data_IF_339704830123
#
_entry.id   IF_339704830123
#
_cell.length_a   1.000
_cell.length_b   1.000
_cell.length_c   1.000
_cell.angle_alpha   90.00
_cell.angle_beta   90.00
_cell.angle_gamma   90.00
#
_symmetry.space_group_name_H-M   'P 1'
#
loop_
_entity.id
_entity.type
_entity.pdbx_description
1 polymer ?
#
# COMPACT_ATOMS: atom_id res chain seq x y z
N UNK A 1 26.47 42.75 29.74
CA UNK A 1 26.10 41.71 28.82
C UNK A 1 27.08 40.43 28.77
N UNK A 2 26.91 39.59 29.00
CA UNK A 2 28.26 38.90 28.82
C UNK A 2 28.27 38.32 27.60
N UNK A 3 29.81 38.36 26.87
CA UNK A 3 29.77 38.45 25.16
C UNK A 3 29.78 36.74 25.18
N UNK A 4 28.90 36.35 24.23
CA UNK A 4 29.03 35.22 23.92
C UNK A 4 30.35 34.22 23.22
N UNK A 5 31.06 33.73 23.90
CA UNK A 5 32.24 33.62 23.79
C UNK A 5 32.22 31.86 23.47
N UNK A 6 31.75 30.58 22.45
CA UNK A 6 32.02 29.45 22.44
C UNK A 6 33.06 29.10 22.15
N UNK A 7 33.34 28.14 22.70
CA UNK A 7 34.45 27.46 22.51
C UNK A 7 34.73 26.69 21.23
N UNK A 8 36.20 27.10 21.14
CA UNK A 8 36.44 26.25 20.01
C UNK A 8 35.51 24.62 19.47
N UNK A 9 35.63 24.08 20.04
CA UNK A 9 34.93 22.46 20.07
C UNK A 9 33.50 22.63 19.98
N UNK A 10 32.55 23.35 20.65
CA UNK A 10 31.33 23.53 20.23
C UNK A 10 31.16 24.54 18.57
N UNK A 11 31.66 25.43 18.55
CA UNK A 11 31.99 25.47 17.19
C UNK A 11 32.18 25.10 16.12
N UNK A 12 33.01 23.99 15.97
CA UNK A 12 33.23 22.90 14.59
C UNK A 12 32.18 22.17 15.04
N UNK A 13 31.38 21.73 15.71
CA UNK A 13 30.32 20.64 15.85
C UNK A 13 29.53 21.61 15.30
N UNK A 14 28.81 22.82 15.77
CA UNK A 14 27.71 23.49 14.67
C UNK A 14 28.18 23.51 13.20
N UNK A 15 29.36 23.54 13.02
CA UNK A 15 29.70 23.83 11.43
C UNK A 15 29.63 22.80 10.63
N UNK A 16 29.85 21.42 11.64
CA UNK A 16 29.35 20.10 10.62
C UNK A 16 28.25 19.80 10.68
N UNK A 17 27.24 19.74 12.14
CA UNK A 17 25.79 19.32 12.04
C UNK A 17 24.68 20.39 11.21
N UNK A 18 25.48 21.57 11.12
CA UNK A 18 24.27 22.55 10.49
C UNK A 18 24.43 21.84 9.14
N UNK A 19 25.08 21.65 8.33
CA UNK A 19 24.71 21.68 7.03
C UNK A 19 24.53 20.28 6.76
N UNK A 20 24.32 19.11 8.03
CA UNK A 20 23.69 17.65 7.68
C UNK A 20 22.53 17.79 8.14
N UNK A 21 21.99 18.80 8.96
CA UNK A 21 20.59 19.06 9.10
C UNK A 21 19.96 20.22 8.40
N UNK A 22 20.64 20.83 7.45
CA UNK A 22 19.92 21.54 6.26
C UNK A 22 19.99 20.22 5.51
N UNK A 23 20.52 19.68 5.08
CA UNK A 23 20.58 18.28 3.80
C UNK A 23 19.53 17.52 4.21
N UNK A 24 19.47 16.85 5.67
CA UNK A 24 18.35 16.25 6.15
C UNK A 24 16.92 17.16 6.30
N UNK A 25 16.94 18.08 6.34
CA UNK A 25 15.86 18.80 6.04
C UNK A 25 15.22 18.92 4.78
N UNK A 26 16.10 19.11 3.93
CA UNK A 26 15.87 18.84 2.24
C UNK A 26 15.31 17.70 2.05
N UNK A 27 15.81 16.67 2.28
CA UNK A 27 15.56 15.72 2.06
C UNK A 27 14.38 15.03 2.52
N UNK A 28 13.65 15.38 4.19
CA UNK A 28 12.63 15.34 4.38
C UNK A 28 11.18 16.26 3.82
N UNK A 29 11.63 16.99 2.90
CA UNK A 29 10.43 18.04 2.28
C UNK A 29 10.45 17.17 1.04
N UNK A 30 11.30 16.56 0.35
CA UNK A 30 11.53 15.71 -1.22
C UNK A 30 10.51 14.39 -0.97
N UNK A 31 10.90 13.78 0.02
CA UNK A 31 10.06 12.67 0.79
C UNK A 31 8.53 13.17 0.95
N UNK A 32 8.43 14.42 1.52
CA UNK A 32 6.96 14.59 1.86
C UNK A 32 6.60 15.04 0.36
N UNK A 33 7.23 15.79 -0.87
CA UNK A 33 6.70 16.16 -1.45
C UNK A 33 6.37 14.75 -2.32
N UNK A 34 6.90 13.92 -2.94
CA UNK A 34 6.99 12.45 -3.40
C UNK A 34 5.85 11.90 -2.46
N UNK A 35 5.33 11.73 -1.60
CA UNK A 35 4.19 11.56 -0.79
C UNK A 35 2.90 11.85 -1.35
N UNK A 36 2.84 13.67 -1.00
CA UNK A 36 2.08 14.55 -1.81
C UNK A 36 1.56 14.22 -3.12
N UNK A 37 2.30 13.92 -4.47
CA UNK A 37 2.22 13.63 -5.59
C UNK A 37 1.51 12.11 -5.41
N UNK A 38 2.10 11.08 -5.07
CA UNK A 38 1.41 10.12 -4.94
C UNK A 38 0.17 9.82 -4.25
N UNK A 39 -0.28 10.86 -3.47
CA UNK A 39 -1.52 11.08 -2.61
C UNK A 39 -2.61 11.58 -3.94
N UNK A 40 -2.27 12.48 -4.61
CA UNK A 40 -2.49 13.52 -5.54
C UNK A 40 -3.45 12.26 -6.96
N UNK A 41 -2.19 11.40 -7.58
CA UNK A 41 -2.37 10.25 -8.06
C UNK A 41 -3.77 9.63 -7.54
N UNK A 42 -3.66 9.13 -6.75
CA UNK A 42 -4.88 8.40 -5.88
C UNK A 42 -6.20 9.02 -6.01
N UNK A 43 -5.79 10.13 -5.71
CA UNK A 43 -7.34 11.12 -5.54
C UNK A 43 -7.68 11.39 -7.10
N UNK A 44 -7.05 11.51 -7.72
CA UNK A 44 -7.24 11.44 -9.40
C UNK A 44 -8.20 10.36 -9.80
N UNK A 45 -6.82 8.85 -9.55
CA UNK A 45 -7.80 8.28 -10.16
C UNK A 45 -8.59 7.19 -9.53
N UNK A 46 -8.95 7.47 -8.41
CA UNK A 46 -9.83 6.64 -7.79
C UNK A 46 -11.77 7.81 -8.54
N UNK A 47 -11.59 8.90 -8.55
CA UNK A 47 -12.50 8.99 -9.49
C UNK A 47 -12.85 8.86 -10.46
N UNK A 48 -11.78 8.68 -11.36
CA UNK A 48 -11.86 8.23 -12.73
C UNK A 48 -13.11 7.25 -12.93
N UNK A 49 -13.41 6.97 -14.30
CA UNK A 49 -14.18 6.00 -14.65
C UNK A 49 -13.54 4.81 -14.38
N UNK A 50 -14.10 3.27 -13.87
CA UNK A 50 -13.96 1.50 -13.71
C UNK A 50 -13.29 1.40 -14.97
N UNK A 51 -12.12 0.96 -15.25
CA UNK A 51 -11.62 0.27 -16.42
C UNK A 51 -11.99 -1.80 -16.26
N UNK A 52 -12.19 -1.75 -17.39
CA UNK A 52 -12.36 -3.44 -17.61
C UNK A 52 -11.55 -3.93 -17.13
N UNK A 53 -11.24 -5.68 -16.71
CA UNK A 53 -10.33 -6.53 -16.39
C UNK A 53 -9.66 -6.82 -17.68
N UNK A 54 -10.08 -6.61 -19.11
CA UNK A 54 -9.24 -6.87 -20.06
C UNK A 54 -8.59 -6.13 -20.20
N UNK A 55 -8.52 -4.40 -19.54
CA UNK A 55 -7.68 -3.98 -19.82
C UNK A 55 -5.96 -3.49 -18.79
N UNK A 56 -6.78 -4.60 -18.04
CA UNK A 56 -5.25 -3.94 -16.65
C UNK A 56 -3.68 -4.34 -16.91
N UNK A 57 -4.04 -5.57 -18.20
CA UNK A 57 -2.35 -5.90 -18.70
C UNK A 57 -2.25 -5.23 -19.92
N UNK A 58 -2.64 -4.13 -20.27
CA UNK A 58 -2.75 -3.68 -21.58
C UNK A 58 -1.87 -2.30 -21.30
N UNK A 59 -1.98 -1.87 -20.16
CA UNK A 59 -1.06 -0.38 -19.67
C UNK A 59 0.24 -0.70 -18.40
N UNK A 60 0.82 -0.36 -18.67
CA UNK A 60 2.32 -0.22 -17.80
C UNK A 60 1.87 0.36 -16.20
N UNK A 61 1.46 1.49 -15.91
CA UNK A 61 0.65 2.06 -14.87
C UNK A 61 -0.81 1.82 -14.50
N UNK A 62 -1.13 0.96 -14.09
CA UNK A 62 -2.82 0.80 -13.96
C UNK A 62 -2.88 0.97 -11.78
N UNK A 63 -1.86 1.36 -11.34
CA UNK A 63 -1.84 1.56 -9.81
C UNK A 63 -2.91 2.38 -9.46
N UNK A 64 -3.95 2.48 -8.68
CA UNK A 64 -4.66 2.98 -8.03
C UNK A 64 -6.03 3.11 -9.01
N UNK A 65 -6.08 2.46 -10.02
CA UNK A 65 -7.66 2.56 -11.01
C UNK A 65 -8.49 1.68 -10.30
N UNK A 66 -10.26 1.95 -10.48
CA UNK A 66 -11.32 1.03 -9.93
C UNK A 66 -11.26 0.25 -11.54
N UNK A 67 -11.84 -1.03 -10.97
CA UNK A 67 -11.97 -2.14 -11.75
C UNK A 67 -13.09 -2.81 -10.90
N UNK A 68 -13.77 -3.15 -11.87
CA UNK A 68 -15.19 -4.09 -11.84
C UNK A 68 -14.89 -5.67 -12.36
N UNK A 69 -15.07 -6.47 -11.43
CA UNK A 69 -14.91 -7.89 -11.53
C UNK A 69 -16.28 -8.61 -11.30
N UNK A 70 -16.27 -9.63 -11.79
CA UNK A 70 -17.12 -10.35 -12.02
C UNK A 70 -17.09 -11.95 -12.27
N UNK A 71 -17.66 -12.63 -10.89
CA UNK A 71 -16.40 -14.08 -10.61
C UNK A 71 -16.11 -14.86 -9.89
N UNK A 72 -15.76 -15.97 -9.40
CA UNK A 72 -15.38 -16.92 -8.10
C UNK A 72 -14.53 -16.90 -7.65
N UNK A 73 -14.00 -16.83 -6.29
CA UNK A 73 -13.11 -17.06 -5.21
C UNK A 73 -12.32 -18.87 -5.41
N UNK A 74 -11.12 -18.54 -5.59
CA UNK A 74 -11.08 -19.83 -5.22
C UNK A 74 -10.43 -20.01 -3.21
N UNK A 75 -11.44 -21.06 -3.05
CA UNK A 75 -11.26 -21.27 -1.63
C UNK A 75 -10.26 -22.44 -1.49
N UNK A 76 -9.29 -23.21 -2.10
CA UNK A 76 -8.77 -24.27 -2.18
C UNK A 76 -7.44 -23.16 -1.82
N UNK A 77 -6.92 -22.29 -2.72
CA UNK A 77 -5.38 -21.75 -2.71
C UNK A 77 -5.72 -20.32 -2.03
N UNK A 78 -5.65 -20.23 -0.66
CA UNK A 78 -5.68 -18.75 -0.37
C UNK A 78 -4.11 -18.41 0.11
N UNK A 79 -4.04 -16.98 0.16
CA UNK A 79 -2.75 -16.60 0.89
C UNK A 79 -2.82 -15.75 1.96
N UNK A 80 -2.21 -16.38 3.55
CA UNK A 80 -2.32 -14.92 4.23
C UNK A 80 -0.65 -14.42 4.35
N UNK A 81 -1.04 -12.96 4.18
CA UNK A 81 0.11 -12.22 4.88
C UNK A 81 0.16 -11.75 5.96
N UNK A 82 1.17 -12.40 6.49
CA UNK A 82 1.74 -11.83 8.09
C UNK A 82 2.16 -10.59 8.43
N UNK A 83 2.76 -10.55 9.67
CA UNK A 83 2.93 -9.02 10.18
C UNK A 83 2.99 -7.96 9.73
N UNK A 84 1.19 -7.99 9.44
CA UNK A 84 0.50 -6.77 9.47
C UNK A 84 -0.53 -6.28 10.51
N UNK A 85 0.55 -4.94 10.89
CA UNK A 85 -0.35 -4.05 12.14
C UNK A 85 -1.44 -3.09 11.51
N UNK A 86 -2.26 -3.10 12.35
CA UNK A 86 -3.37 -2.19 11.60
C UNK A 86 -4.10 -2.00 13.38
N UNK A 87 -4.05 -0.29 13.50
CA UNK A 87 -4.09 0.18 15.00
C UNK A 87 -3.51 -0.52 15.76
N UNK A 88 -2.67 -0.90 15.73
CA UNK A 88 -1.39 -1.46 16.92
C UNK A 88 -1.67 -2.73 17.39
N UNK A 89 -2.80 -3.36 16.55
CA UNK A 89 -3.16 -5.00 16.68
C UNK A 89 -2.19 -5.81 15.21
N UNK A 90 -1.47 -6.77 15.59
CA UNK A 90 -0.96 -7.61 15.03
C UNK A 90 -1.97 -8.92 14.27
N UNK A 91 -2.00 -9.05 12.73
CA UNK A 91 -2.75 -9.18 11.45
C UNK A 91 -2.38 -10.12 10.89
N UNK A 92 -3.13 -10.70 10.16
CA UNK A 92 -2.62 -10.80 8.78
C UNK A 92 -3.77 -9.70 7.26
N UNK A 93 -3.11 -10.04 6.04
CA UNK A 93 -3.93 -10.23 4.94
C UNK A 93 -4.64 -11.26 4.53
N UNK A 94 -5.91 -11.43 4.09
CA UNK A 94 -5.86 -12.74 3.40
C UNK A 94 -6.05 -11.83 1.66
N UNK A 95 -5.49 -12.91 1.30
CA UNK A 95 -5.15 -12.86 0.08
C UNK A 95 -5.66 -13.90 -0.82
N UNK A 96 -6.68 -13.92 -1.95
CA UNK A 96 -7.51 -14.81 -2.38
C UNK A 96 -7.81 -14.75 -4.28
N UNK A 97 -7.20 -15.99 -4.91
CA UNK A 97 -7.27 -15.79 -6.27
C UNK A 97 -8.27 -15.79 -6.63
N UNK A 98 -9.03 -15.15 -7.38
CA UNK A 98 -10.57 -14.37 -8.02
C UNK A 98 -10.18 -14.88 -9.63
N UNK A 99 -11.07 -15.65 -9.68
CA UNK A 99 -11.08 -16.11 -11.29
C UNK A 99 -12.43 -15.16 -11.75
N UNK A 100 -11.93 -14.00 -13.02
CA UNK A 100 -12.74 -12.86 -13.18
C UNK A 100 -13.82 -14.19 -14.52
N UNK A 101 -14.70 -14.15 -14.70
CA UNK A 101 -15.57 -14.77 -16.06
C UNK A 101 -15.66 -14.06 -16.79
N UNK A 102 -15.26 -12.33 -17.01
CA UNK A 102 -15.79 -11.80 -17.81
C UNK A 102 -14.19 -11.82 -18.75
N UNK A 103 -13.34 -11.75 -18.17
CA UNK A 103 -11.99 -11.42 -18.93
C UNK A 103 -11.37 -12.98 -18.72
N UNK A 104 -11.94 -13.88 -18.55
CA UNK A 104 -10.74 -15.27 -17.89
C UNK A 104 -9.52 -15.35 -17.51
N UNK A 105 -9.43 -13.90 -16.99
CA UNK A 105 -8.18 -14.07 -15.90
C UNK A 105 -8.02 -14.01 -14.43
N UNK A 106 -7.30 -14.76 -14.06
CA UNK A 106 -6.53 -15.14 -12.51
C UNK A 106 -6.53 -13.67 -11.95
N UNK A 107 -6.69 -13.15 -11.01
CA UNK A 107 -6.41 -12.03 -10.43
C UNK A 107 -6.31 -12.38 -8.45
N UNK A 108 -5.16 -11.78 -8.21
CA UNK A 108 -4.78 -11.72 -6.48
C UNK A 108 -5.73 -10.67 -5.81
N UNK A 109 -7.09 -11.08 -5.20
CA UNK A 109 -7.78 -10.00 -4.64
C UNK A 109 -6.92 -9.91 -2.94
N UNK A 110 -6.76 -8.61 -3.07
CA UNK A 110 -6.59 -8.93 -1.11
C UNK A 110 -7.91 -8.40 -0.38
N UNK A 111 -8.71 -9.28 0.21
CA UNK A 111 -9.98 -9.08 1.05
C UNK A 111 -9.92 -8.67 2.39
N UNK A 112 -8.78 -7.88 2.76
CA UNK A 112 -8.42 -7.26 3.96
C UNK A 112 -7.58 -7.80 5.09
N UNK A 113 -7.83 -7.05 5.90
CA UNK A 113 -6.85 -7.08 7.46
C UNK A 113 -7.62 -8.52 8.29
N UNK A 114 -7.30 -9.01 9.11
CA UNK A 114 -8.08 -10.17 9.71
C UNK A 114 -7.13 -10.15 11.34
N UNK A 115 -7.54 -9.97 12.38
CA UNK A 115 -6.87 -10.12 13.29
C UNK A 115 -6.57 -11.59 13.83
N UNK A 116 -4.58 -11.22 14.37
CA UNK A 116 -4.12 -12.68 14.56
C UNK A 116 -3.05 -12.42 15.51
N UNK A 117 -4.49 -12.77 16.55
CA UNK A 117 -3.78 -12.51 18.11
C UNK A 117 -2.41 -13.32 18.55
N UNK A 118 -3.02 -14.76 18.30
CA UNK A 118 -2.38 -15.98 18.70
C UNK A 118 -2.18 -16.73 17.45
N UNK A 119 -0.39 -16.57 16.93
CA UNK A 119 0.06 -17.35 15.99
C UNK A 119 -0.37 -19.34 16.15
N UNK A 120 -0.68 -19.93 17.30
CA UNK A 120 -1.07 -20.86 17.17
C UNK A 120 -2.71 -21.25 16.57
N UNK A 121 -3.40 -20.26 16.42
CA UNK A 121 -4.92 -20.52 15.76
C UNK A 121 -5.16 -20.18 14.50
N UNK A 122 -5.37 -21.12 13.84
CA UNK A 122 -5.29 -20.64 12.43
C UNK A 122 -6.81 -19.40 12.08
N UNK A 123 -6.49 -18.56 11.42
CA UNK A 123 -7.11 -17.51 11.46
C UNK A 123 -7.96 -18.01 10.39
N UNK A 124 -9.27 -18.13 10.79
CA UNK A 124 -10.99 -18.75 10.09
C UNK A 124 -11.49 -17.69 9.05
N UNK A 125 -11.60 -18.17 8.17
CA UNK A 125 -12.79 -16.81 7.11
C UNK A 125 -13.62 -17.58 6.17
N UNK A 126 -14.69 -17.24 5.71
CA UNK A 126 -15.52 -18.05 5.32
C UNK A 126 -15.42 -17.66 3.19
N UNK A 127 -15.02 -18.22 2.46
CA UNK A 127 -15.26 -17.99 1.53
C UNK A 127 -16.66 -18.23 0.41
N UNK A 128 -17.57 -17.17 -0.53
CA UNK A 128 -18.36 -17.54 -0.86
C UNK A 128 -18.24 -18.69 -2.30
N UNK A 129 -19.01 -19.10 -2.42
CA UNK A 129 -18.87 -20.07 -3.52
C UNK A 129 -19.15 -19.78 -4.68
N UNK A 130 -20.50 -18.83 -4.63
CA UNK A 130 -21.28 -18.29 -5.67
C UNK A 130 -20.25 -17.18 -6.20
N UNK A 131 -20.44 -16.83 -7.79
CA UNK A 131 -20.61 -15.43 -8.19
C UNK A 131 -20.33 -14.06 -7.86
N UNK A 132 -19.72 -13.47 -7.79
CA UNK A 132 -19.86 -12.59 -6.88
C UNK A 132 -19.22 -10.95 -7.83
N UNK A 133 -20.08 -10.15 -8.03
CA UNK A 133 -19.97 -8.85 -8.38
C UNK A 133 -18.83 -8.03 -7.64
N UNK A 134 -17.68 -7.35 -7.97
CA UNK A 134 -16.86 -7.13 -7.04
C UNK A 134 -16.13 -5.67 -8.12
N UNK A 135 -16.21 -4.28 -6.72
CA UNK A 135 -15.52 -3.26 -7.06
C UNK A 135 -14.26 -3.68 -6.23
N UNK A 136 -13.03 -3.49 -7.47
CA UNK A 136 -11.87 -3.60 -6.44
C UNK A 136 -11.04 -2.02 -6.83
N UNK A 137 -9.69 -2.39 -5.97
CA UNK A 137 -8.86 -1.10 -6.36
C UNK A 137 -7.78 -1.81 -6.72
N UNK A 138 -6.72 -1.78 -7.98
CA UNK A 138 -5.45 -2.05 -8.84
C UNK A 138 -4.26 -1.68 -7.09
N UNK A 139 -3.99 -2.30 -6.76
CA UNK A 139 -2.67 -2.14 -6.55
C UNK A 139 -1.05 -2.32 -7.25
N UNK A 140 -1.36 -2.85 -8.43
CA UNK A 140 -0.19 -3.43 -8.92
C UNK A 140 0.75 -1.81 -9.27
N UNK A 141 1.76 -2.11 -8.63
CA UNK A 141 3.05 -1.34 -8.58
C UNK A 141 3.65 -1.78 -10.07
N UNK A 142 3.63 -0.82 -11.45
CA UNK A 142 4.50 -1.57 -12.29
C UNK A 142 6.04 -1.40 -11.94
N UNK A 143 7.14 -2.82 -12.10
CA UNK A 143 8.13 -2.83 -11.30
C UNK A 143 9.07 -1.46 -12.26
#
# INVERSE_FOLDING_TARGET
MRPFRPGWVPTLVVLALLPGLIALGCWQLGRAEEKRVLLATYAERRVEAPIATAQLFSKEDNAFRRVHLYGRFDAEHSVLLDNRMRDGKAGVELLQPFHDQASGLWLLINRGWLPWLDRRVPVHFETPAQALALDALCVCRAR
#
